data_IF_349777868890
#
_entry.id   IF_349777868890
#
_cell.length_a   1.000
_cell.length_b   1.000
_cell.length_c   1.000
_cell.angle_alpha   90.00
_cell.angle_beta   90.00
_cell.angle_gamma   90.00
#
_symmetry.space_group_name_H-M   'P 1'
#
loop_
_entity.id
_entity.type
_entity.pdbx_description
1 polymer ?
#
# COMPACT_ATOMS: atom_id res chain seq x y z
N UNK A 1 -15.48 3.62 19.52
CA UNK A 1 -16.62 4.17 18.19
C UNK A 1 -15.56 4.61 16.76
N UNK A 2 -14.96 3.94 15.80
CA UNK A 2 -14.12 4.52 14.31
C UNK A 2 -15.32 5.36 13.91
N UNK A 3 -14.79 6.20 13.07
CA UNK A 3 -15.86 6.86 12.09
C UNK A 3 -14.61 7.46 10.61
N UNK A 4 -14.80 6.45 9.58
CA UNK A 4 -14.54 6.07 8.49
C UNK A 4 -14.62 7.46 7.81
N UNK A 5 -14.15 8.12 7.24
CA UNK A 5 -14.21 9.43 6.52
C UNK A 5 -13.02 9.16 4.93
N UNK A 6 -14.02 9.18 3.75
CA UNK A 6 -12.96 8.81 2.37
C UNK A 6 -12.69 9.98 2.01
N UNK A 7 -11.85 10.47 1.95
CA UNK A 7 -10.99 12.31 1.70
C UNK A 7 -10.29 11.58 0.01
N UNK A 8 -10.73 12.54 -0.93
CA UNK A 8 -10.27 12.39 -2.79
C UNK A 8 -9.27 13.64 -2.17
N UNK A 9 -8.07 13.36 -2.75
CA UNK A 9 -7.04 14.41 -2.81
C UNK A 9 -6.46 14.65 -3.99
N UNK A 10 -6.19 15.50 -5.03
CA UNK A 10 -5.78 15.69 -5.80
C UNK A 10 -4.42 16.74 -5.76
N UNK A 11 -3.50 16.31 -6.05
CA UNK A 11 -2.27 16.72 -6.84
C UNK A 11 -1.57 16.78 -8.05
N UNK A 12 -0.76 17.29 -8.47
CA UNK A 12 0.33 16.99 -9.90
C UNK A 12 1.78 16.55 -9.57
N UNK A 13 1.71 15.37 -10.67
CA UNK A 13 2.57 14.59 -9.88
C UNK A 13 3.41 14.76 -11.17
N UNK A 14 4.74 15.01 -11.26
CA UNK A 14 5.40 14.76 -12.00
C UNK A 14 5.73 13.18 -12.55
N UNK A 15 6.08 13.05 -13.81
CA UNK A 15 6.09 11.51 -14.38
C UNK A 15 7.76 11.58 -14.52
N UNK A 16 8.52 10.74 -13.88
CA UNK A 16 10.06 10.93 -13.77
C UNK A 16 10.65 10.65 -14.79
N UNK A 17 9.73 9.46 -15.79
CA UNK A 17 10.65 8.82 -16.83
C UNK A 17 9.48 10.13 -18.25
N UNK A 18 9.18 10.54 -18.36
CA UNK A 18 8.45 11.85 -18.87
C UNK A 18 9.03 13.49 -18.90
N UNK A 19 8.88 13.72 -18.11
CA UNK A 19 9.01 15.29 -17.19
C UNK A 19 7.19 15.95 -17.27
N UNK A 20 6.30 14.95 -17.91
CA UNK A 20 5.33 15.99 -17.81
C UNK A 20 4.23 15.66 -16.51
N UNK A 21 3.64 17.00 -16.46
CA UNK A 21 2.90 17.13 -15.21
C UNK A 21 1.15 16.25 -15.35
N UNK A 22 1.12 15.40 -14.38
CA UNK A 22 -0.20 14.56 -14.13
C UNK A 22 -1.01 14.81 -13.38
N UNK A 23 -2.05 15.61 -13.58
CA UNK A 23 -3.72 15.62 -12.11
C UNK A 23 -3.74 14.10 -11.82
N UNK A 24 -3.78 14.01 -10.75
CA UNK A 24 -4.05 12.63 -10.02
C UNK A 24 -4.97 12.60 -9.19
N UNK A 25 -6.17 12.24 -8.94
CA UNK A 25 -6.99 11.82 -7.98
C UNK A 25 -6.89 10.43 -6.94
N UNK A 26 -6.91 10.80 -5.84
CA UNK A 26 -6.43 9.63 -5.00
C UNK A 26 -7.11 9.62 -3.78
N UNK A 27 -8.31 8.65 -3.72
CA UNK A 27 -8.87 8.34 -2.52
C UNK A 27 -8.39 7.46 -1.45
N UNK A 28 -8.48 8.32 -0.03
CA UNK A 28 -7.64 7.92 1.09
C UNK A 28 -9.20 7.69 2.33
N UNK A 29 -8.64 7.04 3.34
CA UNK A 29 -9.84 6.66 4.13
C UNK A 29 -8.66 7.17 5.45
N UNK A 30 -9.81 7.93 6.27
CA UNK A 30 -9.47 8.48 7.66
C UNK A 30 -10.07 8.36 8.58
N UNK A 31 -9.89 7.94 10.00
CA UNK A 31 -10.94 7.53 10.58
C UNK A 31 -10.69 9.30 11.73
N UNK A 32 -11.75 9.88 12.09
CA UNK A 32 -11.57 11.17 12.65
C UNK A 32 -13.01 11.34 13.32
N UNK A 33 -13.41 12.28 14.24
CA UNK A 33 -14.83 12.52 14.68
C UNK A 33 -15.46 13.05 13.92
N UNK A 34 -14.87 14.39 13.23
CA UNK A 34 -15.59 15.30 12.61
C UNK A 34 -15.31 15.37 11.21
N UNK A 35 -15.87 16.30 10.48
CA UNK A 35 -15.14 16.90 9.01
C UNK A 35 -13.96 17.31 8.58
N UNK A 36 -14.12 18.64 9.76
CA UNK A 36 -12.45 19.55 9.84
C UNK A 36 -11.53 18.88 10.29
N UNK A 37 -11.92 17.93 11.53
CA UNK A 37 -10.65 16.83 12.29
C UNK A 37 -10.39 16.05 11.04
N UNK A 38 -11.59 15.12 10.21
CA UNK A 38 -10.79 14.43 8.83
C UNK A 38 -9.85 15.27 7.58
N UNK A 39 -10.14 16.19 7.33
CA UNK A 39 -9.38 17.58 6.73
C UNK A 39 -7.62 17.30 6.88
N UNK A 40 -7.60 17.97 8.18
CA UNK A 40 -6.63 18.08 9.11
C UNK A 40 -5.88 16.85 8.79
N UNK A 41 -6.39 16.01 9.43
CA UNK A 41 -5.22 14.60 9.66
C UNK A 41 -4.56 14.44 8.08
N UNK A 42 -5.83 14.40 7.22
CA UNK A 42 -5.13 13.83 5.65
C UNK A 42 -4.70 15.04 5.22
N UNK A 43 -4.79 16.15 5.66
CA UNK A 43 -3.50 17.15 4.89
C UNK A 43 -2.08 17.74 5.67
N UNK A 44 -1.78 16.85 7.29
CA UNK A 44 -0.89 16.46 7.58
C UNK A 44 -0.11 15.08 7.21
N UNK A 45 -0.91 13.93 7.12
CA UNK A 45 -0.38 12.89 6.21
C UNK A 45 0.19 13.03 4.95
N UNK A 46 -0.77 13.56 4.42
CA UNK A 46 -0.31 13.91 2.80
C UNK A 46 0.46 14.69 2.48
N UNK A 47 1.22 15.55 3.40
CA UNK A 47 2.37 17.11 3.08
C UNK A 47 3.53 15.94 3.85
N UNK A 48 3.66 14.92 3.81
CA UNK A 48 4.74 13.71 4.30
C UNK A 48 4.89 13.04 3.09
N UNK A 49 3.88 13.28 2.46
CA UNK A 49 3.93 12.11 1.33
C UNK A 49 3.86 12.72 -0.02
N UNK A 50 3.63 13.93 -0.21
CA UNK A 50 3.33 14.57 -1.73
C UNK A 50 4.30 15.80 -1.46
N UNK A 51 5.33 15.97 -1.95
CA UNK A 51 6.24 17.19 -2.39
C UNK A 51 5.58 18.64 -3.85
N UNK A 52 4.76 19.26 -3.06
CA UNK A 52 4.04 19.94 -3.84
C UNK A 52 3.06 20.49 -3.21
N UNK A 53 1.94 21.72 -3.74
CA UNK A 53 0.52 21.46 -3.39
C UNK A 53 -0.25 20.59 -4.02
N UNK A 54 -1.06 20.25 -2.64
CA UNK A 54 -2.43 19.28 -3.28
C UNK A 54 -3.96 20.25 -2.79
N UNK A 55 -4.74 19.94 -2.74
CA UNK A 55 -5.88 19.99 -2.68
C UNK A 55 -6.87 18.99 -2.23
N UNK A 56 -7.79 18.97 -1.00
CA UNK A 56 -8.84 17.77 -0.76
C UNK A 56 -9.98 18.40 -1.81
N UNK A 57 -10.49 17.78 -2.25
CA UNK A 57 -11.81 17.89 -3.43
C UNK A 57 -12.88 17.24 -2.60
N UNK A 58 -13.16 16.80 -1.91
CA UNK A 58 -13.73 15.75 -1.26
C UNK A 58 -14.14 14.94 -0.13
N UNK A 59 -14.94 15.18 0.69
CA UNK A 59 -14.81 14.89 2.29
C UNK A 59 -15.91 13.66 2.32
N UNK A 60 -16.43 12.56 2.41
CA UNK A 60 -17.50 12.06 2.82
C UNK A 60 -17.54 10.75 3.75
N UNK A 61 -18.24 10.63 4.38
CA UNK A 61 -18.45 9.77 5.70
C UNK A 61 -18.80 8.48 5.30
N UNK A 62 -18.10 7.50 5.52
CA UNK A 62 -17.77 5.95 4.73
C UNK A 62 -18.08 5.21 6.04
N UNK A 63 -19.26 4.64 5.75
CA UNK A 63 -20.10 3.30 7.00
C UNK A 63 -19.39 2.15 6.48
N UNK A 64 -17.94 2.03 6.88
CA UNK A 64 -17.05 1.28 7.03
C UNK A 64 -16.99 0.62 9.03
N UNK A 65 -17.54 -1.00 9.00
CA UNK A 65 -17.81 -1.40 10.49
C UNK A 65 -15.69 -1.81 10.70
N UNK A 66 -16.09 -2.47 9.80
CA UNK A 66 -14.42 -2.88 10.23
C UNK A 66 -13.41 -2.49 8.68
N UNK A 67 -12.02 -2.69 9.44
CA UNK A 67 -10.95 -2.74 7.81
C UNK A 67 -10.07 -3.89 8.25
N UNK A 68 -9.96 -4.64 7.71
CA UNK A 68 -8.78 -5.62 7.72
C UNK A 68 -7.92 -6.07 6.75
N UNK A 69 -6.65 -5.71 7.62
CA UNK A 69 -5.38 -5.24 6.68
C UNK A 69 -4.86 -6.45 6.60
N UNK A 70 -4.09 -6.95 5.41
CA UNK A 70 -3.40 -8.71 5.32
C UNK A 70 -2.18 -7.59 4.13
N UNK A 71 -1.06 -8.78 4.85
CA UNK A 71 0.22 -8.30 4.25
C UNK A 71 0.28 -8.80 2.55
N UNK A 72 -0.25 -9.98 2.45
CA UNK A 72 -0.09 -10.21 1.25
C UNK A 72 -1.19 -9.80 0.11
N UNK A 73 -1.88 -8.92 0.21
CA UNK A 73 -3.09 -8.33 -0.53
C UNK A 73 -2.52 -7.33 -1.44
N UNK A 74 -2.39 -6.29 -2.56
CA UNK A 74 -2.18 -5.69 -3.19
C UNK A 74 -3.24 -4.46 -3.32
N UNK A 75 -4.95 -5.03 -3.16
CA UNK A 75 -5.59 -4.07 -3.47
C UNK A 75 -6.82 -3.97 -2.12
N UNK A 76 -7.64 -2.81 -2.43
CA UNK A 76 -8.51 -3.13 -1.59
C UNK A 76 -9.90 -3.43 -1.96
N UNK A 77 -10.92 -4.50 -1.46
CA UNK A 77 -12.40 -5.04 -1.59
C UNK A 77 -13.43 -4.38 -0.66
N UNK A 78 -14.00 -3.99 -0.90
CA UNK A 78 -15.51 -3.14 -0.04
C UNK A 78 -16.74 -4.84 -0.10
N UNK A 79 -16.50 -4.91 0.91
CA UNK A 79 -17.40 -6.59 1.10
C UNK A 79 -18.98 -6.32 1.95
N UNK A 80 -19.65 -6.28 1.51
CA UNK A 80 -21.14 -6.24 2.45
C UNK A 80 -21.78 -7.43 2.55
N UNK A 81 -21.97 -7.21 3.99
CA UNK A 81 -22.31 -8.59 4.80
C UNK A 81 -23.57 -8.58 5.49
N UNK A 82 -24.03 -9.38 5.72
CA UNK A 82 -25.88 -9.13 6.30
C UNK A 82 -25.77 -10.45 7.16
N UNK A 83 -25.39 -9.84 8.61
CA UNK A 83 -26.07 -10.68 9.58
C UNK A 83 -27.35 -11.10 9.86
N UNK A 84 -27.50 -12.09 10.04
CA UNK A 84 -29.42 -12.58 9.99
C UNK A 84 -28.74 -12.97 11.36
N UNK A 85 -30.06 -12.77 12.42
CA UNK A 85 -30.24 -13.20 13.71
C UNK A 85 -31.56 -13.11 13.90
N UNK A 86 -32.45 -13.96 15.00
CA UNK A 86 -33.51 -14.95 15.13
C UNK A 86 -33.74 -13.83 16.54
N UNK A 87 -34.67 -12.76 16.66
CA UNK A 87 -35.09 -11.89 18.10
C UNK A 87 -36.25 -13.42 18.88
N UNK A 88 -35.90 -13.59 19.76
CA UNK A 88 -36.06 -14.49 20.77
C UNK A 88 -37.68 -14.00 21.12
N UNK A 89 -37.81 -12.90 21.34
CA UNK A 89 -38.77 -11.97 21.71
C UNK A 89 -40.07 -11.99 21.00
N UNK A 90 -39.61 -11.80 19.67
CA UNK A 90 -40.25 -11.21 18.59
C UNK A 90 -40.91 -12.33 17.44
N UNK A 91 -39.88 -13.45 17.47
CA UNK A 91 -40.23 -14.67 16.40
C UNK A 91 -39.66 -13.86 15.12
N UNK A 92 -38.81 -12.49 14.94
CA UNK A 92 -38.36 -12.01 13.29
C UNK A 92 -37.02 -11.82 12.89
N UNK A 93 -36.94 -12.37 12.24
CA UNK A 93 -35.74 -12.56 11.53
C UNK A 93 -35.26 -10.29 11.54
N UNK A 94 -34.00 -10.54 11.92
CA UNK A 94 -33.51 -9.59 12.63
C UNK A 94 -32.42 -8.93 11.33
N UNK A 95 -32.33 -8.16 10.11
CA UNK A 95 -31.03 -8.68 9.16
C UNK A 95 -30.22 -6.98 9.41
N UNK A 96 -28.54 -7.61 9.80
CA UNK A 96 -27.67 -5.97 9.98
C UNK A 96 -26.77 -6.14 8.75
N UNK A 97 -26.88 -5.20 8.55
CA UNK A 97 -25.83 -4.64 6.73
C UNK A 97 -24.77 -4.01 7.34
N UNK A 98 -23.46 -4.88 7.62
CA UNK A 98 -22.05 -4.16 7.56
C UNK A 98 -21.54 -3.89 6.41
N UNK A 99 -20.93 -3.46 6.36
CA UNK A 99 -19.37 -2.98 5.63
C UNK A 99 -18.18 -3.08 5.70
N UNK A 100 -17.47 -3.89 5.26
CA UNK A 100 -16.24 -4.01 5.74
C UNK A 100 -15.28 -3.61 5.06
N UNK A 101 -13.94 -3.35 4.66
CA UNK A 101 -13.33 -3.17 4.19
C UNK A 101 -12.30 -4.17 4.03
N UNK A 102 -11.52 -5.09 3.05
CA UNK A 102 -10.38 -5.90 3.18
C UNK A 102 -9.16 -6.20 2.15
N UNK A 103 -8.29 -6.14 2.26
CA UNK A 103 -6.81 -6.24 1.90
C UNK A 103 -6.25 -7.32 1.30
N UNK A 104 -6.86 -7.54 -0.06
CA UNK A 104 -6.46 -8.91 -1.04
C UNK A 104 -6.15 -8.72 -2.50
N UNK A 105 -5.77 -9.92 -2.81
CA UNK A 105 -5.30 -10.02 -4.26
C UNK A 105 -6.04 -9.91 -5.42
N UNK A 106 -7.50 -10.39 -4.85
CA UNK A 106 -8.29 -11.07 -5.52
C UNK A 106 -9.53 -11.53 -5.14
N UNK A 107 -11.15 -10.75 -5.91
CA UNK A 107 -12.34 -11.10 -5.35
C UNK A 107 -12.35 -12.61 -4.34
N UNK A 108 -12.14 -13.32 -4.97
CA UNK A 108 -12.23 -14.71 -4.67
C UNK A 108 -10.97 -15.30 -2.33
N UNK A 109 -10.23 -14.91 -3.08
CA UNK A 109 -9.18 -13.96 -1.98
C UNK A 109 -9.77 -13.22 -0.92
N UNK A 110 -10.57 -12.09 -1.04
CA UNK A 110 -11.33 -11.63 -0.18
C UNK A 110 -12.40 -12.28 0.47
N UNK A 111 -13.33 -13.24 -0.06
CA UNK A 111 -14.59 -13.78 0.42
C UNK A 111 -13.52 -14.82 1.58
N UNK A 112 -12.54 -15.04 0.97
CA UNK A 112 -11.84 -16.60 2.29
C UNK A 112 -11.37 -16.06 3.11
N UNK A 113 -11.04 -14.27 3.35
CA UNK A 113 -10.31 -13.71 4.34
C UNK A 113 -11.80 -13.28 4.95
N UNK A 114 -13.02 -13.05 4.54
CA UNK A 114 -14.16 -12.50 5.14
C UNK A 114 -14.46 -13.86 5.91
N UNK A 115 -14.50 -14.53 5.26
CA UNK A 115 -15.29 -16.24 5.81
C UNK A 115 -14.48 -16.50 6.90
N UNK A 116 -12.74 -16.47 6.85
CA UNK A 116 -11.64 -16.71 8.05
C UNK A 116 -12.45 -15.53 9.29
N UNK A 117 -12.40 -14.28 9.03
CA UNK A 117 -12.51 -13.21 10.00
C UNK A 117 -13.75 -13.62 11.02
N UNK A 118 -15.21 -13.96 10.03
CA UNK A 118 -16.09 -14.39 11.06
C UNK A 118 -16.29 -15.54 11.06
N UNK A 119 -15.34 -16.72 10.79
CA UNK A 119 -16.08 -18.15 11.59
C UNK A 119 -15.91 -18.29 12.75
N UNK A 120 -15.48 -16.86 13.59
CA UNK A 120 -15.27 -16.78 15.39
C UNK A 120 -16.78 -16.35 15.52
N UNK A 121 -17.73 -16.48 15.13
CA UNK A 121 -19.25 -15.30 14.64
C UNK A 121 -20.35 -16.64 15.03
N UNK A 122 -20.96 -16.53 16.68
CA UNK A 122 -21.93 -17.61 16.37
C UNK A 122 -23.48 -16.77 15.83
N UNK A 123 -23.55 -16.16 14.86
CA UNK A 123 -24.53 -15.30 14.01
C UNK A 123 -24.49 -15.84 12.68
N UNK A 124 -25.78 -16.26 11.82
CA UNK A 124 -25.33 -16.44 10.60
C UNK A 124 -25.30 -15.47 9.65
N UNK A 125 -24.14 -15.35 8.59
CA UNK A 125 -24.37 -14.15 8.15
C UNK A 125 -23.64 -14.66 6.02
N UNK A 126 -24.11 -13.47 5.43
CA UNK A 126 -24.59 -13.86 3.77
C UNK A 126 -23.97 -12.86 3.55
N UNK A 127 -22.58 -13.13 2.68
CA UNK A 127 -21.89 -12.18 1.81
C UNK A 127 -23.11 -12.09 0.66
N UNK A 128 -23.35 -10.37 0.30
CA UNK A 128 -23.87 -9.91 -0.19
C UNK A 128 -23.25 -9.52 -1.49
N UNK A 129 -22.30 -8.98 -1.44
CA UNK A 129 -21.36 -8.24 -2.43
C UNK A 129 -19.95 -7.86 -2.47
N UNK A 130 -19.17 -8.73 -3.00
CA UNK A 130 -17.76 -7.90 -3.28
C UNK A 130 -17.47 -6.91 -4.17
N UNK A 131 -16.77 -5.88 -3.99
CA UNK A 131 -16.13 -5.40 -4.91
C UNK A 131 -15.14 -4.69 -5.04
N UNK A 132 -14.47 -4.34 -5.99
CA UNK A 132 -12.41 -3.50 -6.07
C UNK A 132 -13.20 -2.38 -5.49
N UNK A 133 -12.03 -1.74 -4.56
CA UNK A 133 -12.32 -0.07 -4.05
C UNK A 133 -11.16 -0.03 -3.99
N UNK A 134 -11.63 2.04 -4.87
CA UNK A 134 -10.93 2.35 -5.27
C UNK A 134 -9.95 3.46 -4.59
N UNK A 135 -10.02 3.20 -3.17
CA UNK A 135 -9.27 3.13 -1.50
C UNK A 135 -7.68 3.15 -1.76
N UNK A 136 -6.91 4.04 -1.58
CA UNK A 136 -5.05 3.19 -1.71
C UNK A 136 -4.92 3.15 -0.32
N UNK A 137 -5.03 4.00 0.59
CA UNK A 137 -4.79 3.81 1.78
C UNK A 137 -5.52 4.15 2.87
N UNK A 138 -5.87 3.74 4.22
CA UNK A 138 -6.02 4.04 4.98
C UNK A 138 -5.55 4.60 6.62
N UNK A 139 -5.57 5.71 7.10
CA UNK A 139 -5.29 6.34 8.57
C UNK A 139 -6.02 6.04 9.61
N UNK A 140 -5.94 5.24 10.28
CA UNK A 140 -6.62 4.69 11.56
C UNK A 140 -6.22 6.17 12.66
N UNK A 141 -7.10 6.69 13.68
CA UNK A 141 -7.36 7.32 14.36
C UNK A 141 -5.94 6.86 15.75
N UNK A 142 -4.90 7.67 15.27
CA UNK A 142 -3.48 7.68 16.70
C UNK A 142 -4.32 8.32 17.57
N UNK A 143 -4.49 7.91 18.53
CA UNK A 143 -4.44 8.12 19.94
C UNK A 143 -2.92 8.28 20.05
N UNK A 144 -2.23 9.14 21.03
CA UNK A 144 -1.03 8.91 20.97
C UNK A 144 -0.27 8.07 21.77
N UNK A 145 -0.83 6.84 22.07
CA UNK A 145 -0.07 5.45 22.30
C UNK A 145 0.47 4.92 21.59
N UNK A 146 -0.11 5.27 20.09
CA UNK A 146 0.31 4.46 18.89
C UNK A 146 1.21 5.43 18.14
N UNK A 147 2.74 4.80 17.97
CA UNK A 147 3.30 5.94 17.18
C UNK A 147 3.04 5.97 15.84
N UNK A 148 2.72 7.58 15.50
CA UNK A 148 2.40 7.67 14.19
C UNK A 148 4.14 7.83 13.41
N UNK A 149 3.89 6.68 12.30
CA UNK A 149 5.16 6.94 11.50
C UNK A 149 5.67 5.15 11.09
N UNK A 150 4.86 4.31 11.57
CA UNK A 150 5.56 2.93 11.60
C UNK A 150 4.99 2.61 9.87
N UNK A 151 4.24 2.46 9.58
CA UNK A 151 4.07 2.04 8.38
C UNK A 151 4.56 3.07 7.30
N UNK A 152 4.76 4.32 7.14
CA UNK A 152 5.26 5.19 6.40
C UNK A 152 6.32 4.70 6.53
N UNK A 153 7.46 5.13 7.41
CA UNK A 153 9.04 4.68 7.50
C UNK A 153 9.21 3.06 7.43
N UNK A 154 8.49 2.48 7.21
CA UNK A 154 8.46 1.09 6.82
C UNK A 154 8.82 0.94 5.34
N UNK A 155 7.07 1.35 4.94
CA UNK A 155 7.23 1.52 3.32
C UNK A 155 8.48 2.83 2.70
N UNK A 156 9.15 3.33 3.73
CA UNK A 156 10.16 4.17 2.77
C UNK A 156 11.68 3.78 3.32
N UNK A 157 11.54 2.70 4.42
CA UNK A 157 13.22 2.23 4.89
C UNK A 157 13.00 0.68 3.94
N UNK A 158 12.18 0.06 3.69
CA UNK A 158 12.07 -0.86 2.65
C UNK A 158 12.17 -0.50 1.36
N UNK A 159 11.94 0.82 0.68
CA UNK A 159 12.33 1.42 -0.43
C UNK A 159 13.39 1.72 -0.90
N UNK A 160 14.29 2.31 0.24
CA UNK A 160 15.54 2.98 0.36
C UNK A 160 16.44 1.67 0.58
N UNK A 161 15.80 0.25 1.59
CA UNK A 161 16.70 -1.11 1.33
C UNK A 161 16.71 -1.53 0.16
N UNK A 162 15.75 -2.01 -0.56
CA UNK A 162 15.58 -2.17 -2.01
C UNK A 162 16.40 -1.38 -2.80
N UNK A 163 16.60 0.03 -3.06
CA UNK A 163 17.29 0.96 -4.11
C UNK A 163 18.94 1.03 -3.33
N UNK A 164 19.19 0.62 -2.18
CA UNK A 164 20.53 0.51 -1.95
C UNK A 164 21.57 -0.74 -2.27
N UNK A 165 20.30 -2.10 -2.04
CA UNK A 165 20.67 -3.18 -2.57
C UNK A 165 20.88 -3.66 -3.69
N UNK A 166 19.62 -2.69 -4.83
CA UNK A 166 20.11 -2.37 -6.15
C UNK A 166 21.29 -1.64 -6.60
N UNK A 167 21.70 -0.73 -5.84
CA UNK A 167 22.53 -0.29 -6.31
C UNK A 167 24.01 -0.97 -6.09
N UNK A 168 24.03 -1.65 -4.95
CA UNK A 168 25.43 -2.26 -4.57
C UNK A 168 25.46 -3.61 -5.26
N UNK A 169 24.56 -4.23 -6.18
CA UNK A 169 24.31 -4.98 -7.20
C UNK A 169 24.96 -4.36 -8.50
N UNK A 170 24.18 -3.25 -8.73
CA UNK A 170 25.06 -2.70 -10.10
C UNK A 170 26.08 -2.19 -10.14
N UNK A 171 27.36 -1.73 -8.71
CA UNK A 171 28.25 -1.21 -8.57
C UNK A 171 28.86 -2.80 -8.59
N UNK A 172 28.46 -3.82 -8.00
CA UNK A 172 29.43 -5.17 -7.69
C UNK A 172 29.64 -5.85 -9.61
N UNK A 173 28.41 -5.24 -9.95
CA UNK A 173 28.94 -6.09 -11.73
C UNK A 173 29.44 -5.25 -12.32
N UNK A 174 29.64 -3.97 -12.01
CA UNK A 174 30.60 -3.25 -12.17
C UNK A 174 32.02 -3.12 -12.27
N UNK A 175 32.34 -3.72 -10.54
CA UNK A 175 33.79 -3.90 -10.45
C UNK A 175 34.11 -5.16 -11.06
N UNK A 176 33.07 -6.50 -11.29
CA UNK A 176 33.51 -7.67 -12.26
C UNK A 176 33.94 -6.89 -13.54
N UNK A 177 32.88 -6.28 -14.28
CA UNK A 177 33.36 -6.13 -15.62
C UNK A 177 34.40 -5.03 -15.72
N UNK A 178 35.10 -4.34 -14.59
CA UNK A 178 36.52 -3.81 -15.09
C UNK A 178 37.36 -4.84 -14.58
N UNK A 179 37.54 -6.03 -13.75
CA UNK A 179 38.52 -6.71 -13.33
C UNK A 179 38.24 -7.29 -14.48
N UNK A 180 37.87 -7.91 -14.81
CA UNK A 180 37.51 -8.75 -16.50
C UNK A 180 38.43 -8.46 -17.48
N UNK A 181 38.11 -6.79 -17.70
CA UNK A 181 38.57 -5.62 -18.91
C UNK A 181 40.42 -5.92 -18.43
N UNK A 182 40.45 -5.64 -16.86
CA UNK A 182 42.06 -5.72 -16.37
C UNK A 182 42.86 -6.80 -16.61
N UNK A 183 42.26 -8.20 -16.35
CA UNK A 183 42.80 -9.35 -16.47
C UNK A 183 43.00 -9.64 -17.97
N UNK A 184 42.34 -9.33 -18.62
CA UNK A 184 42.19 -9.46 -20.63
C UNK A 184 43.34 -8.18 -21.13
N UNK A 185 43.37 -7.00 -20.82
CA UNK A 185 44.76 -6.66 -20.77
C UNK A 185 46.36 -6.74 -20.31
N UNK A 186 46.06 -7.72 -19.04
CA UNK A 186 47.52 -8.07 -18.73
C UNK A 186 47.94 -9.43 -19.20
N UNK A 187 46.66 -10.51 -20.49
CA UNK A 187 46.58 -11.68 -20.96
C UNK A 187 47.44 -10.84 -21.93
N UNK A 188 47.21 -9.95 -22.61
CA UNK A 188 47.56 -9.56 -23.96
C UNK A 188 49.37 -8.81 -23.64
N UNK A 189 49.37 -8.13 -22.53
CA UNK A 189 50.99 -7.65 -22.26
C UNK A 189 52.02 -8.80 -21.97
N UNK A 190 51.37 -10.29 -21.57
CA UNK A 190 51.68 -11.19 -21.50
C UNK A 190 52.10 -12.26 -22.78
N UNK A 191 51.28 -12.41 -24.25
CA UNK A 191 51.58 -12.69 -25.33
C UNK A 191 52.72 -11.93 -25.63
N UNK A 192 52.41 -10.83 -26.01
CA UNK A 192 53.26 -9.86 -26.44
C UNK A 192 54.69 -9.88 -26.05
N UNK A 193 55.08 -10.28 -24.68
CA UNK A 193 56.50 -10.60 -24.27
C UNK A 193 57.08 -11.96 -24.29
N UNK A 194 56.07 -12.61 -24.77
CA UNK A 194 56.46 -14.11 -25.46
C UNK A 194 57.26 -13.91 -26.57
N UNK A 195 56.23 -13.32 -27.68
CA UNK A 195 56.67 -13.10 -29.05
C UNK A 195 58.19 -12.69 -28.88
N UNK A 196 58.27 -11.87 -28.13
CA UNK A 196 59.86 -11.28 -28.29
C UNK A 196 60.93 -11.73 -27.95
N UNK A 197 60.12 -13.25 -27.00
CA UNK A 197 61.84 -13.95 -27.01
C UNK A 197 62.08 -14.93 -27.34
N UNK A 198 61.13 -15.27 -28.72
CA UNK A 198 61.52 -16.40 -29.56
C UNK A 198 62.18 -15.97 -30.74
N UNK A 199 62.73 -14.16 -30.67
CA UNK A 199 63.29 -13.84 -31.73
C UNK A 199 64.98 -13.51 -31.51
N UNK A 200 65.41 -14.21 -30.43
CA UNK A 200 67.04 -14.02 -30.28
C UNK A 200 67.53 -15.84 -30.03
#
# INVERSE_FOLDING_TARGET
MQNWFECKIRYTKIDEKTGKEKKVNEPYLVDAISFTEAEERIYREMEAYISGEFTVTNIRKANYSDIFNNDEGDRWYKCKITFVSIDETAGKEKKVANTMLVMASGVKDACDKIDLALTGMTVDYDIVSVSESPILDFFPYFNDDAEPGEKGRKKAEAEAQANARRQELEDAQREDDEFDEDEEELEEDEEDLKEESDEE
#
